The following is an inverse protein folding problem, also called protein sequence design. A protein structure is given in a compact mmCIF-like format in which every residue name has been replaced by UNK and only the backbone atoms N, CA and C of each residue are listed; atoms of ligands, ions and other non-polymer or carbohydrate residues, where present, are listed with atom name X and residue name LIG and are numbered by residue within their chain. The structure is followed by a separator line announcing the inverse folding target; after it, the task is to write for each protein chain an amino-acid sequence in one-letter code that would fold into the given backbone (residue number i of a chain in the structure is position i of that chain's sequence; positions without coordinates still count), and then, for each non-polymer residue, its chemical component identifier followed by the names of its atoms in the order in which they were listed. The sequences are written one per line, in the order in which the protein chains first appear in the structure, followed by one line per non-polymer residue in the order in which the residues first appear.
data_IF_501020503309
#
_entry.id   IF_501020503309
#
_cell.length_a   1.000
_cell.length_b   1.000
_cell.length_c   1.000
_cell.angle_alpha   90.00
_cell.angle_beta   90.00
_cell.angle_gamma   90.00
#
_symmetry.space_group_name_H-M   'P 1'
#
loop_
_entity.id
_entity.type
_entity.pdbx_description
1 polymer ?
#
# COMPACT_ATOMS: atom_id res chain seq x y z
N UNK A 1 -23.16 23.77 -6.53
CA UNK A 1 -22.68 23.08 -7.89
C UNK A 1 -21.73 22.36 -7.29
N UNK A 2 -20.76 22.72 -6.06
CA UNK A 2 -19.07 21.87 -5.50
C UNK A 2 -19.93 21.54 -3.96
N UNK A 3 -21.20 21.50 -3.93
CA UNK A 3 -21.49 20.38 -2.58
C UNK A 3 -20.71 19.07 -2.71
N UNK A 4 -19.92 18.64 -1.50
CA UNK A 4 -19.25 17.26 -1.17
C UNK A 4 -20.42 16.24 -1.55
N UNK A 5 -20.12 15.22 -1.86
CA UNK A 5 -21.38 13.99 -1.40
C UNK A 5 -21.37 13.33 -0.65
N UNK A 6 -22.74 13.40 0.00
CA UNK A 6 -22.86 12.50 0.91
C UNK A 6 -22.33 11.23 1.81
N UNK A 7 -21.57 10.74 0.94
CA UNK A 7 -21.42 9.71 1.08
C UNK A 7 -20.05 8.99 -0.41
N UNK A 8 -18.73 9.10 0.28
CA UNK A 8 -17.89 8.32 -0.63
C UNK A 8 -17.27 7.23 -0.46
N UNK A 9 -16.06 6.83 -1.40
CA UNK A 9 -15.16 6.24 -0.96
C UNK A 9 -16.06 4.33 -0.60
N UNK A 10 -17.34 3.72 -1.65
CA UNK A 10 -17.57 2.92 -1.21
C UNK A 10 -16.64 1.57 -1.54
N UNK A 11 -16.59 0.58 -0.13
CA UNK A 11 -15.71 -0.88 -0.19
C UNK A 11 -16.57 -1.86 0.24
N UNK A 12 -16.95 -2.67 -0.62
CA UNK A 12 -17.33 -3.71 -0.04
C UNK A 12 -16.55 -4.69 0.98
N UNK A 13 -17.19 -5.58 2.05
CA UNK A 13 -16.25 -6.59 3.17
C UNK A 13 -15.58 -7.77 2.24
N UNK A 14 -14.30 -8.12 2.27
CA UNK A 14 -14.36 -9.36 1.52
C UNK A 14 -15.27 -10.62 1.41
N UNK A 15 -16.36 -10.60 2.30
CA UNK A 15 -17.25 -12.21 2.15
C UNK A 15 -18.34 -11.25 1.74
N UNK A 16 -18.58 -10.16 1.30
CA UNK A 16 -19.70 -9.66 0.53
C UNK A 16 -20.46 -9.02 1.40
N UNK A 17 -20.86 -9.24 2.62
CA UNK A 17 -21.74 -9.00 3.87
C UNK A 17 -21.99 -7.52 3.86
N UNK A 18 -21.47 -6.55 4.00
CA UNK A 18 -20.94 -5.21 4.43
C UNK A 18 -20.46 -4.17 3.86
N UNK A 19 -20.95 -3.03 3.65
CA UNK A 19 -20.57 -1.84 3.05
C UNK A 19 -19.64 -1.15 3.22
N UNK A 20 -18.57 -0.66 3.41
CA UNK A 20 -18.56 0.79 4.21
C UNK A 20 -17.97 1.70 2.93
N UNK A 21 -18.11 2.77 3.78
CA UNK A 21 -18.16 4.33 2.92
C UNK A 21 -17.76 5.16 3.94
N UNK A 22 -17.15 6.38 3.41
CA UNK A 22 -16.78 7.48 3.88
C UNK A 22 -17.97 8.53 4.02
N UNK A 23 -18.59 9.31 5.26
CA UNK A 23 -19.79 9.87 5.48
C UNK A 23 -19.61 11.21 6.44
N UNK A 24 -19.78 12.20 6.25
CA UNK A 24 -19.52 13.17 7.10
C UNK A 24 -19.76 12.75 8.47
N UNK A 25 -19.24 13.46 9.70
CA UNK A 25 -20.18 13.50 11.16
C UNK A 25 -18.95 14.82 11.43
N UNK A 26 -19.81 15.94 12.13
CA UNK A 26 -19.34 16.93 12.61
C UNK A 26 -18.33 17.56 11.92
N UNK A 27 -18.52 17.45 10.57
CA UNK A 27 -18.44 18.60 9.53
C UNK A 27 -16.58 17.17 8.89
N UNK A 28 -16.17 16.35 9.35
CA UNK A 28 -15.27 15.71 8.99
C UNK A 28 -15.96 14.06 8.64
N UNK A 29 -15.00 13.53 7.27
CA UNK A 29 -15.03 12.14 7.14
C UNK A 29 -15.06 11.28 7.67
N UNK A 30 -15.64 10.38 8.28
CA UNK A 30 -15.52 9.47 9.07
C UNK A 30 -16.19 7.92 7.94
N UNK A 31 -15.66 6.40 8.63
CA UNK A 31 -16.26 5.53 7.97
C UNK A 31 -16.92 5.02 8.46
N UNK A 32 -17.80 4.41 8.17
CA UNK A 32 -19.68 4.36 8.03
C UNK A 32 -19.53 2.63 7.59
N UNK A 33 -19.93 1.55 8.20
CA UNK A 33 -20.14 0.36 8.00
C UNK A 33 -21.54 0.16 7.89
N UNK A 34 -21.95 -0.09 6.71
CA UNK A 34 -23.74 -0.97 6.16
C UNK A 34 -23.83 -2.75 6.14
N UNK A 35 -24.74 -3.11 6.48
CA UNK A 35 -24.76 -4.65 6.02
C UNK A 35 -25.54 -4.25 4.95
N UNK A 36 -25.18 -5.74 3.91
CA UNK A 36 -25.96 -5.49 2.93
C UNK A 36 -27.29 -5.77 3.03
N UNK A 37 -28.45 -4.79 2.18
CA UNK A 37 -29.80 -5.37 2.95
C UNK A 37 -30.29 -4.99 4.17
N UNK A 38 -29.51 -4.53 4.47
CA UNK A 38 -29.89 -3.74 5.92
C UNK A 38 -30.01 -2.40 5.81
N UNK A 39 -30.53 -1.45 6.35
CA UNK A 39 -31.15 -0.29 6.83
C UNK A 39 -30.10 0.35 7.84
N UNK A 40 -29.42 -0.14 8.92
CA UNK A 40 -28.87 0.56 9.80
C UNK A 40 -27.22 0.52 9.97
N UNK A 41 -26.76 1.69 10.08
CA UNK A 41 -25.59 2.17 9.30
C UNK A 41 -24.81 2.44 10.95
N UNK A 42 -23.76 1.83 11.44
CA UNK A 42 -22.38 1.95 12.40
C UNK A 42 -21.49 3.03 11.61
N UNK A 43 -21.74 3.98 12.95
CA UNK A 43 -20.32 4.52 12.70
C UNK A 43 -19.16 4.00 13.24
N UNK A 44 -17.93 3.75 12.58
CA UNK A 44 -16.45 2.85 12.81
C UNK A 44 -16.24 3.85 13.49
N UNK A 45 -15.29 5.24 13.13
CA UNK A 45 -14.49 5.60 13.30
C UNK A 45 -15.28 7.16 14.31
N UNK A 46 -14.67 7.91 14.43
CA UNK A 46 -14.98 9.50 15.37
C UNK A 46 -13.96 10.71 14.97
N UNK A 47 -13.56 10.66 14.26
CA UNK A 47 -12.45 12.09 14.16
C UNK A 47 -13.59 12.74 13.98
N UNK A 48 -12.64 14.33 14.90
CA UNK A 48 -13.29 15.02 14.54
C UNK A 48 -12.58 16.76 14.27
N UNK A 49 -10.86 16.25 14.06
CA UNK A 49 -10.40 18.00 13.57
C UNK A 49 -10.24 17.38 12.08
N UNK A 50 -9.35 16.21 11.84
CA UNK A 50 -8.54 15.45 10.59
C UNK A 50 -10.16 14.80 9.78
N UNK A 51 -9.99 14.75 8.43
CA UNK A 51 -10.52 13.81 7.90
C UNK A 51 -10.21 12.53 8.07
N UNK A 52 -10.52 11.14 7.87
CA UNK A 52 -10.17 9.79 7.08
C UNK A 52 -9.85 10.23 5.96
N UNK A 53 -8.71 10.19 5.64
CA UNK A 53 -7.91 10.30 4.23
C UNK A 53 -8.25 9.39 3.56
N UNK A 54 -8.23 7.30 4.11
CA UNK A 54 -8.29 6.66 3.10
C UNK A 54 -8.39 5.14 3.79
N UNK A 55 -9.17 4.53 3.65
CA UNK A 55 -9.28 2.91 4.24
C UNK A 55 -9.28 1.78 3.43
N UNK A 56 -9.38 0.63 3.85
CA UNK A 56 -9.76 -0.62 3.11
C UNK A 56 -10.06 -1.61 4.14
N UNK A 57 -10.36 -2.39 3.76
CA UNK A 57 -11.27 -3.76 4.59
C UNK A 57 -9.41 -4.54 4.93
N UNK A 58 -9.07 -4.64 5.73
CA UNK A 58 -8.00 -5.51 5.98
C UNK A 58 -8.73 -7.49 6.13
N UNK A 59 -9.68 -7.47 6.64
CA UNK A 59 -10.29 -9.03 6.53
C UNK A 59 -11.88 -8.47 6.62
N UNK A 60 -12.90 -9.11 6.60
CA UNK A 60 -14.31 -9.30 7.32
C UNK A 60 -14.74 -8.78 8.26
N UNK A 61 -13.69 -8.65 8.69
CA UNK A 61 -13.89 -7.77 10.78
C UNK A 61 -13.72 -6.68 10.68
N UNK A 62 -12.48 -5.92 10.08
CA UNK A 62 -11.43 -5.24 10.83
C UNK A 62 -10.74 -4.10 9.19
N UNK A 63 -11.20 -2.96 9.58
CA UNK A 63 -10.32 -1.89 8.73
C UNK A 63 -9.25 -1.21 9.32
N UNK A 64 -8.33 -0.82 8.15
CA UNK A 64 -7.37 -0.47 8.14
C UNK A 64 -7.43 0.96 7.66
N UNK A 65 -6.88 2.03 8.27
CA UNK A 65 -7.04 3.48 7.56
C UNK A 65 -5.97 4.51 7.87
N UNK A 66 -6.04 5.59 7.13
CA UNK A 66 -5.09 6.51 7.25
C UNK A 66 -5.69 8.20 7.64
N UNK A 67 -5.28 8.54 8.63
CA UNK A 67 -5.16 9.84 9.74
C UNK A 67 -3.60 10.24 9.54
N UNK A 68 -3.62 11.74 9.23
CA UNK A 68 -2.96 12.84 9.76
C UNK A 68 -3.16 13.32 10.92
N UNK A 69 -2.23 13.89 11.84
CA UNK A 69 -2.39 14.50 13.00
C UNK A 69 -1.90 16.02 12.78
N UNK A 70 -3.63 17.06 13.08
CA UNK A 70 -3.09 18.53 13.11
C UNK A 70 -2.99 19.09 11.82
N UNK A 71 -3.28 18.51 10.79
CA UNK A 71 -2.90 18.84 9.32
C UNK A 71 -1.09 18.30 9.16
N UNK A 72 -0.33 17.81 9.51
CA UNK A 72 0.94 17.93 9.59
C UNK A 72 1.18 16.75 8.56
N UNK A 73 0.41 16.39 7.43
CA UNK A 73 0.54 15.46 6.74
C UNK A 73 1.45 13.97 6.66
N UNK A 74 1.52 14.11 7.64
CA UNK A 74 2.27 12.51 8.44
C UNK A 74 1.35 11.17 8.67
N UNK A 75 0.79 10.93 7.26
CA UNK A 75 -0.22 9.66 7.47
C UNK A 75 0.12 8.91 8.50
N UNK A 76 -0.47 8.34 9.12
CA UNK A 76 -0.27 7.10 10.60
C UNK A 76 -1.17 6.15 9.90
N UNK A 77 -1.14 4.70 10.20
CA UNK A 77 -1.97 4.00 9.95
C UNK A 77 -2.53 3.65 11.38
N UNK A 78 -3.83 3.37 11.57
CA UNK A 78 -4.64 2.88 12.20
C UNK A 78 -5.50 1.49 11.97
N UNK A 79 -5.96 0.73 12.80
CA UNK A 79 -6.84 -0.02 12.59
C UNK A 79 -7.95 -0.06 13.12
N UNK A 80 -9.22 -0.76 13.10
CA UNK A 80 -10.40 -0.55 14.22
C UNK A 80 -11.05 -1.71 12.94
N UNK A 81 -12.35 -2.44 14.33
CA UNK A 81 -13.22 -3.41 13.98
C UNK A 81 -14.66 -2.81 13.40
N UNK A 82 -15.54 -3.36 12.42
CA UNK A 82 -16.70 -2.66 11.98
C UNK A 82 -17.87 -2.59 13.03
N UNK A 83 -17.10 -3.05 14.14
CA UNK A 83 -18.44 -2.58 14.51
C UNK A 83 -17.84 -0.94 16.12
N UNK A 84 -16.94 -0.71 15.34
CA UNK A 84 -16.00 0.60 15.57
C UNK A 84 -15.41 0.16 16.91
N UNK A 85 -15.15 -1.02 17.39
CA UNK A 85 -14.13 -1.68 18.65
C UNK A 85 -12.90 -1.59 18.53
N UNK A 86 -11.84 -2.06 18.81
CA UNK A 86 -10.31 -2.40 18.85
C UNK A 86 -9.97 -1.27 18.27
N UNK A 87 -9.82 -0.07 18.04
CA UNK A 87 -9.11 1.27 17.88
C UNK A 87 -7.97 0.93 18.04
N UNK A 88 -6.76 0.94 17.26
CA UNK A 88 -5.26 0.97 17.40
C UNK A 88 -4.70 1.58 16.70
N UNK A 89 -3.73 2.62 17.04
CA UNK A 89 -2.75 3.29 16.29
C UNK A 89 -1.19 2.37 15.64
N UNK A 90 -1.39 2.16 14.44
CA UNK A 90 -0.44 0.35 14.30
C UNK A 90 0.98 1.21 13.77
N UNK A 91 1.38 2.67 13.55
CA UNK A 91 2.40 3.54 13.46
C UNK A 91 2.02 4.50 14.24
N UNK A 92 2.69 4.33 15.74
CA UNK A 92 2.18 5.10 16.55
C UNK A 92 3.59 6.18 16.93
N UNK A 93 4.37 6.76 15.61
CA UNK A 93 5.54 7.34 15.82
C UNK A 93 5.61 8.95 15.41
N UNK A 94 5.94 9.91 16.07
CA UNK A 94 5.96 11.11 15.54
C UNK A 94 6.62 11.45 13.96
N UNK A 95 6.28 12.28 13.33
CA UNK A 95 6.79 12.52 11.90
C UNK A 95 7.30 11.96 11.41
N UNK A 96 6.51 10.71 11.35
CA UNK A 96 6.39 9.37 10.23
C UNK A 96 5.50 9.70 9.33
N UNK A 97 5.90 9.52 8.17
CA UNK A 97 4.77 8.93 7.56
C UNK A 97 5.07 7.23 6.71
N UNK A 98 3.42 7.22 6.55
CA UNK A 98 3.65 5.81 5.78
C UNK A 98 2.95 5.59 4.76
N UNK A 99 3.56 4.56 3.94
CA UNK A 99 2.88 4.36 2.37
C UNK A 99 2.85 2.66 2.65
N UNK A 100 1.20 2.48 2.03
CA UNK A 100 1.36 1.35 1.37
C UNK A 100 1.99 0.72 0.66
N UNK A 101 2.21 -0.35 0.51
CA UNK A 101 3.31 -1.21 -0.40
C UNK A 101 2.44 -2.19 -1.21
N UNK A 102 1.58 -2.80 -0.44
CA UNK A 102 0.69 -4.44 -0.35
C UNK A 102 0.07 -4.06 1.00
N UNK A 103 -1.26 -4.80 0.87
CA UNK A 103 -2.30 -4.81 1.76
C UNK A 103 -2.91 -6.32 1.80
N UNK A 104 -1.62 -7.19 1.40
CA UNK A 104 -1.86 -8.87 1.59
C UNK A 104 -3.27 -8.87 1.53
N UNK A 105 -4.03 -9.17 0.33
CA UNK A 105 -5.62 -9.07 0.18
C UNK A 105 -5.87 -10.82 1.20
N UNK A 106 -5.07 -11.44 0.83
CA UNK A 106 -4.70 -13.25 1.21
C UNK A 106 -4.54 -13.29 2.41
N UNK A 107 -3.94 -12.37 3.38
CA UNK A 107 -3.39 -12.75 4.52
C UNK A 107 -4.03 -11.55 5.94
N UNK A 108 -5.44 -12.34 6.14
CA UNK A 108 -5.91 -11.23 7.36
C UNK A 108 -4.71 -10.74 8.74
N UNK A 109 -3.59 -10.87 8.39
CA UNK A 109 -3.05 -10.38 9.75
C UNK A 109 -2.15 -9.04 9.32
N UNK A 110 -1.73 -9.30 8.23
CA UNK A 110 -0.55 -8.38 7.96
C UNK A 110 -0.43 -7.63 6.62
N UNK A 111 0.22 -6.76 6.70
CA UNK A 111 0.24 -6.03 5.37
C UNK A 111 1.99 -5.52 5.31
N UNK A 112 2.25 -4.89 4.23
CA UNK A 112 3.69 -4.22 3.75
C UNK A 112 3.28 -2.94 3.51
N UNK A 113 3.87 -2.22 4.39
CA UNK A 113 4.18 -0.96 4.41
C UNK A 113 5.69 -0.35 4.53
N UNK A 114 5.67 1.04 3.67
CA UNK A 114 7.10 1.91 3.29
C UNK A 114 6.97 3.16 4.46
N UNK A 115 7.88 3.33 5.91
CA UNK A 115 7.81 4.03 6.55
C UNK A 115 8.76 4.83 6.56
N UNK A 116 8.93 6.42 6.62
CA UNK A 116 10.12 7.05 6.64
C UNK A 116 10.88 7.33 7.86
N UNK A 117 10.51 5.68 9.17
CA UNK A 117 10.92 6.20 10.21
C UNK A 117 12.51 6.17 11.11
N UNK A 118 13.45 5.53 9.89
CA UNK A 118 14.86 5.66 9.95
C UNK A 118 15.30 7.03 9.41
N UNK A 119 14.98 7.27 8.48
CA UNK A 119 15.61 8.76 7.90
C UNK A 119 13.78 9.44 7.52
N UNK A 120 13.59 10.84 7.30
CA UNK A 120 12.91 11.31 6.98
C UNK A 120 12.25 11.16 5.71
N UNK A 121 13.43 11.28 4.70
CA UNK A 121 13.63 11.17 3.29
C UNK A 121 13.13 9.45 2.40
N UNK A 122 13.53 9.15 3.51
CA UNK A 122 14.12 7.46 3.46
C UNK A 122 13.07 6.57 3.43
N UNK A 123 12.17 5.49 2.76
CA UNK A 123 11.17 4.82 3.23
C UNK A 123 11.64 3.25 2.84
N UNK A 124 11.87 2.99 4.33
CA UNK A 124 11.91 1.63 3.94
C UNK A 124 10.75 0.60 4.36
N UNK A 125 11.28 -0.65 4.16
CA UNK A 125 9.96 -1.90 3.59
C UNK A 125 9.74 -2.23 4.93
N UNK A 126 9.17 -2.41 5.98
CA UNK A 126 8.26 -3.13 6.77
C UNK A 126 7.11 -4.14 6.43
N UNK A 127 7.49 -5.10 7.58
CA UNK A 127 6.13 -6.02 7.44
C UNK A 127 5.35 -5.19 9.00
N UNK A 128 4.10 -5.37 8.90
CA UNK A 128 3.34 -5.13 9.94
C UNK A 128 2.02 -5.86 10.10
N UNK A 129 2.01 -5.81 11.50
CA UNK A 129 0.84 -6.82 12.03
C UNK A 129 -0.32 -6.56 12.31
N UNK A 130 -1.71 -5.99 11.71
CA UNK A 130 -2.41 -5.38 11.45
C UNK A 130 -3.24 -5.51 12.84
N UNK A 131 -2.90 -6.61 13.54
CA UNK A 131 -3.53 -6.69 14.81
C UNK A 131 -2.84 -6.38 16.15
N UNK A 132 -1.73 -6.31 16.51
CA UNK A 132 -0.73 -6.18 17.20
C UNK A 132 -0.23 -4.49 17.14
N UNK A 133 0.40 -4.12 16.03
CA UNK A 133 0.83 -3.41 15.48
C UNK A 133 2.64 -3.39 15.42
N UNK A 134 2.79 -5.03 15.75
CA UNK A 134 4.20 -5.37 15.36
C UNK A 134 4.90 -5.33 14.30
N UNK A 135 6.27 -4.45 14.01
CA UNK A 135 6.55 -4.31 13.23
C UNK A 135 8.04 -4.62 12.96
N UNK A 136 8.59 -5.54 12.15
CA UNK A 136 9.49 -6.38 11.37
C UNK A 136 9.92 -5.26 10.03
N UNK A 137 11.24 -4.80 10.13
CA UNK A 137 11.65 -4.37 8.55
C UNK A 137 12.14 -5.57 7.61
N UNK A 138 12.12 -5.50 6.41
CA UNK A 138 12.18 -6.43 5.90
C UNK A 138 13.18 -6.21 4.59
N UNK A 139 13.00 -4.77 3.97
CA UNK A 139 14.39 -4.21 3.48
C UNK A 139 14.60 -2.92 4.08
N UNK A 140 15.80 -2.19 4.30
CA UNK A 140 16.61 -0.96 3.95
C UNK A 140 16.73 -0.10 2.32
N UNK A 141 15.75 0.57 2.99
CA UNK A 141 16.37 1.86 1.71
C UNK A 141 17.54 2.60 1.10
N UNK A 142 18.98 2.35 0.41
CA UNK A 142 20.03 2.73 1.10
C UNK A 142 20.04 4.48 0.41
N UNK A 143 18.83 4.72 -0.21
CA UNK A 143 18.46 6.44 -0.38
C UNK A 143 18.04 6.45 -1.66
N UNK A 144 18.22 5.33 -2.71
CA UNK A 144 17.52 5.28 -4.29
C UNK A 144 16.83 4.77 -4.83
N UNK A 145 15.53 3.69 -3.61
CA UNK A 145 14.61 2.68 -4.12
C UNK A 145 13.69 3.91 -4.63
N UNK A 146 12.73 3.77 -5.17
CA UNK A 146 11.54 4.68 -5.42
C UNK A 146 10.48 3.79 -5.50
N UNK A 147 10.83 2.86 -5.60
CA UNK A 147 9.32 1.33 -5.17
C UNK A 147 9.62 0.32 -5.16
N UNK A 148 8.77 -0.47 -4.74
CA UNK A 148 8.89 -2.13 -4.26
C UNK A 148 7.87 -2.64 -4.00
N UNK A 149 8.20 -3.99 -5.23
CA UNK A 149 7.41 -5.25 -5.62
C UNK A 149 6.87 -6.19 -4.74
N UNK A 150 6.10 -6.66 -4.37
CA UNK A 150 6.04 -7.81 -3.93
C UNK A 150 5.20 -9.20 -4.84
N UNK A 151 5.27 -10.33 -4.82
CA UNK A 151 4.83 -11.32 -5.08
C UNK A 151 3.59 -11.42 -4.87
N UNK A 152 2.73 -12.96 -5.30
CA UNK A 152 1.59 -12.55 -4.80
C UNK A 152 1.45 -14.08 -3.68
N UNK A 153 2.73 -14.07 -2.77
CA UNK A 153 2.76 -14.73 -1.79
C UNK A 153 3.25 -13.75 -0.67
N UNK A 154 3.14 -12.64 -0.91
CA UNK A 154 3.21 -11.14 -0.07
C UNK A 154 5.11 -11.23 0.63
N UNK A 155 6.07 -11.49 -0.73
CA UNK A 155 6.98 -12.12 -0.18
C UNK A 155 7.55 -10.61 -0.89
N UNK A 156 8.63 -9.66 -0.32
CA UNK A 156 9.20 -8.25 -1.11
C UNK A 156 10.29 -9.00 -1.77
N UNK A 157 10.31 -9.06 -3.57
CA UNK A 157 10.95 -9.99 -4.09
C UNK A 157 12.02 -9.09 -5.20
N UNK A 158 11.52 -7.59 -4.94
CA UNK A 158 11.96 -6.66 -6.45
C UNK A 158 11.57 -5.37 -5.90
N UNK A 159 12.49 -4.14 -6.17
CA UNK A 159 12.39 -3.02 -5.99
C UNK A 159 13.21 -2.04 -7.47
N UNK A 160 12.35 -0.95 -7.38
CA UNK A 160 13.32 0.25 -8.18
C UNK A 160 13.83 1.06 -7.95
N UNK A 161 14.88 1.38 -8.79
CA UNK A 161 16.27 2.28 -8.35
C UNK A 161 16.53 3.04 -9.38
N UNK A 162 16.52 4.73 -8.58
CA UNK A 162 17.36 5.56 -9.65
C UNK A 162 18.11 6.37 -9.41
N UNK A 163 19.22 6.62 -10.00
CA UNK A 163 20.11 7.94 -9.66
C UNK A 163 19.87 9.47 -10.39
N UNK A 164 18.89 9.22 -10.73
CA UNK A 164 18.11 10.68 -11.30
C UNK A 164 17.91 10.59 -12.98
N UNK A 165 18.71 9.76 -13.44
CA UNK A 165 19.10 9.78 -14.53
C UNK A 165 18.56 8.32 -15.17
N UNK A 166 19.22 7.20 -14.73
CA UNK A 166 19.00 5.71 -14.91
C UNK A 166 17.88 5.22 -13.97
N UNK A 167 17.03 4.19 -14.49
CA UNK A 167 15.84 3.32 -13.49
C UNK A 167 16.87 2.03 -13.75
N UNK A 168 16.97 1.52 -12.78
CA UNK A 168 17.42 -0.19 -12.59
C UNK A 168 16.29 -0.76 -11.71
N UNK A 169 16.59 -1.89 -12.40
CA UNK A 169 15.23 -2.95 -11.54
C UNK A 169 16.33 -3.83 -10.16
N UNK A 170 15.62 -4.48 -9.53
CA UNK A 170 17.00 -5.27 -8.20
C UNK A 170 15.67 -5.78 -8.37
N UNK A 171 16.00 -7.68 -7.86
CA UNK A 171 15.37 -8.07 -8.05
C UNK A 171 16.17 -9.66 -6.77
N UNK A 172 15.59 -10.25 -6.03
CA UNK A 172 15.83 -10.94 -5.04
C UNK A 172 15.27 -12.48 -4.78
N UNK A 173 15.72 -13.62 -5.11
CA UNK A 173 14.94 -14.92 -5.45
C UNK A 173 14.12 -14.43 -3.66
N UNK A 174 14.74 -14.57 -2.58
CA UNK A 174 13.73 -14.81 -1.38
C UNK A 174 13.92 -13.57 -0.78
N UNK A 175 13.71 -13.66 0.65
CA UNK A 175 13.77 -12.15 1.50
C UNK A 175 14.87 -12.39 2.27
N UNK A 176 15.32 -13.49 2.22
CA UNK A 176 16.54 -13.42 2.66
C UNK A 176 17.81 -12.98 2.00
N UNK A 177 17.77 -13.07 0.85
CA UNK A 177 18.88 -12.70 0.06
C UNK A 177 19.37 -11.62 -0.62
N UNK A 178 20.21 -10.61 -0.68
CA UNK A 178 20.77 -9.49 -1.02
C UNK A 178 20.14 -9.25 -2.34
N UNK A 179 19.43 -8.02 -2.83
CA UNK A 179 18.73 -7.38 -3.77
C UNK A 179 20.18 -7.50 -4.97
N UNK A 180 20.12 -8.03 -6.31
CA UNK A 180 21.15 -7.89 -7.10
C UNK A 180 20.25 -6.65 -8.38
N UNK A 181 20.95 -6.22 -8.88
CA UNK A 181 20.51 -5.26 -10.26
C UNK A 181 20.14 -6.36 -11.35
N UNK A 182 19.02 -6.10 -11.94
CA UNK A 182 19.10 -7.32 -13.31
C UNK A 182 19.13 -6.39 -14.48
N UNK A 183 18.48 -5.20 -14.38
CA UNK A 183 18.46 -4.71 -15.33
C UNK A 183 18.70 -2.95 -14.85
N UNK A 184 19.26 -2.26 -15.94
CA UNK A 184 19.21 -0.83 -15.92
C UNK A 184 19.29 -0.15 -17.39
N UNK A 185 17.89 0.67 -16.86
CA UNK A 185 17.78 1.74 -18.66
C UNK A 185 18.14 2.69 -18.33
N UNK A 186 18.74 3.86 -19.24
CA UNK A 186 19.01 5.37 -19.15
C UNK A 186 17.76 6.29 -19.46
N UNK A 187 17.98 7.55 -19.87
CA UNK A 187 16.80 8.25 -19.68
C UNK A 187 15.79 7.81 -21.30
N UNK A 188 16.10 7.43 -22.19
CA UNK A 188 15.04 7.12 -23.40
C UNK A 188 14.60 5.72 -23.30
N UNK A 189 14.71 5.09 -22.74
CA UNK A 189 14.24 3.60 -22.14
C UNK A 189 13.72 3.71 -21.02
N UNK A 190 12.39 2.83 -20.77
CA UNK A 190 11.42 3.04 -19.63
C UNK A 190 11.06 1.11 -19.33
N UNK A 191 11.43 1.18 -17.93
CA UNK A 191 10.70 -0.19 -17.51
C UNK A 191 10.40 0.03 -16.10
N UNK A 192 8.67 -0.04 -15.89
CA UNK A 192 7.97 -0.06 -14.64
C UNK A 192 7.24 -1.08 -14.19
N UNK A 193 7.88 -1.97 -13.35
CA UNK A 193 6.92 -3.19 -12.81
C UNK A 193 5.65 -2.75 -12.60
N UNK A 194 4.86 -3.77 -12.62
CA UNK A 194 3.30 -3.04 -11.70
C UNK A 194 2.55 -4.58 -11.15
N UNK A 195 3.08 -5.91 -11.20
CA UNK A 195 2.58 -6.61 -10.58
C UNK A 195 3.51 -8.14 -11.24
N UNK A 196 3.75 -9.04 -10.34
CA UNK A 196 4.13 -10.87 -10.44
C UNK A 196 2.66 -11.17 -11.42
N UNK A 197 3.61 -12.16 -12.61
CA UNK A 197 2.38 -13.14 -12.98
C UNK A 197 1.46 -14.02 -11.87
N UNK A 198 0.72 -14.93 -11.89
CA UNK A 198 0.10 -15.81 -11.06
C UNK A 198 1.02 -16.81 -10.31
N UNK A 199 2.14 -17.20 -11.18
CA UNK A 199 3.10 -18.10 -11.39
C UNK A 199 4.21 -17.53 -10.46
N UNK A 200 4.10 -16.48 -10.26
CA UNK A 200 5.52 -15.87 -9.49
C UNK A 200 6.87 -16.01 -10.29
N UNK A 201 6.84 -16.42 -11.93
CA UNK A 201 7.88 -16.67 -12.03
C UNK A 201 8.21 -15.09 -13.63
N UNK A 202 7.40 -14.35 -13.48
CA UNK A 202 7.58 -13.26 -14.36
C UNK A 202 6.92 -11.78 -14.24
N UNK A 203 7.20 -10.82 -14.32
CA UNK A 203 6.77 -9.72 -14.15
C UNK A 203 5.75 -8.86 -15.49
N UNK A 204 4.32 -8.07 -15.24
CA UNK A 204 3.76 -7.32 -16.10
C UNK A 204 4.60 -5.97 -15.86
N UNK A 205 4.94 -5.66 -16.32
CA UNK A 205 5.81 -4.07 -16.73
C UNK A 205 4.98 -3.30 -17.83
N UNK A 206 5.56 -1.99 -17.89
CA UNK A 206 4.94 -0.90 -18.27
C UNK A 206 6.48 -0.99 -19.27
N UNK A 207 6.90 -1.25 -20.75
CA UNK A 207 8.25 -0.50 -21.10
C UNK A 207 8.13 0.00 -22.13
N UNK A 208 9.11 0.30 -22.40
CA UNK A 208 9.16 1.16 -24.14
C UNK A 208 10.99 0.80 -24.36
N UNK A 209 11.31 -0.49 -24.50
CA UNK A 209 12.59 -1.03 -24.47
C UNK A 209 12.45 -1.56 -26.19
N UNK A 210 13.11 -0.97 -26.39
CA UNK A 210 13.13 -1.58 -28.38
C UNK A 210 12.10 -1.18 -29.20
N UNK A 211 11.34 -0.06 -28.76
CA UNK A 211 9.96 0.39 -29.43
C UNK A 211 9.93 2.20 -29.17
N UNK A 212 9.37 2.76 -29.54
CA UNK A 212 8.85 4.39 -29.60
C UNK A 212 7.89 4.59 -28.49
N UNK A 213 6.81 3.28 -28.21
CA UNK A 213 5.99 3.85 -27.38
C UNK A 213 5.87 2.88 -26.49
N UNK A 214 5.21 2.99 -24.92
CA UNK A 214 5.19 2.22 -23.88
C UNK A 214 4.03 0.88 -23.92
N UNK A 215 4.18 -0.07 -24.07
CA UNK A 215 3.39 -1.39 -23.64
C UNK A 215 3.63 -2.02 -22.50
N UNK A 216 2.33 -2.71 -22.13
CA UNK A 216 2.14 -3.92 -21.09
C UNK A 216 3.15 -4.82 -21.86
N UNK A 217 4.49 -5.14 -21.37
CA UNK A 217 4.88 -6.36 -21.49
C UNK A 217 5.25 -7.34 -20.22
N UNK A 218 5.56 -8.79 -20.76
CA UNK A 218 5.98 -9.86 -19.85
C UNK A 218 7.45 -9.88 -19.45
N UNK A 219 7.85 -9.16 -18.14
CA UNK A 219 9.51 -8.72 -18.11
C UNK A 219 9.75 -10.64 -17.59
N UNK A 220 10.91 -11.02 -17.71
CA UNK A 220 11.60 -12.04 -16.97
C UNK A 220 12.48 -11.38 -15.79
N UNK A 221 12.14 -10.99 -14.65
CA UNK A 221 12.47 -10.46 -13.45
C UNK A 221 14.48 -11.52 -13.27
N UNK A 222 14.00 -12.60 -13.58
CA UNK A 222 15.27 -13.57 -12.90
C UNK A 222 16.39 -13.05 -13.90
N UNK A 223 16.09 -12.94 -15.44
CA UNK A 223 17.31 -12.69 -16.45
C UNK A 223 16.92 -11.21 -17.24
N UNK A 224 16.49 -10.31 -16.99
CA UNK A 224 16.64 -9.08 -17.64
C UNK A 224 15.87 -8.55 -18.66
N UNK A 225 15.15 -10.03 -19.00
CA UNK A 225 14.70 -9.70 -20.63
C UNK A 225 13.61 -9.89 -20.26
N UNK A 226 12.85 -8.72 -21.74
CA UNK A 226 11.22 -8.97 -22.36
C UNK A 226 10.94 -9.64 -22.91
N UNK A 227 10.21 -10.41 -23.06
CA UNK A 227 9.33 -11.97 -23.95
C UNK A 227 8.17 -11.85 -25.24
#
# INVERSE_FOLDING_TARGET
FFKNPEKTSFELSPDGEYLAFLSPWKNRLNIMVQKIGGSETTRVTSAEERDIAGYFWANSNRLVFLQDQGGDENFRLYAVDRDGKNLKELTPFEKVRVRIIDDLEDNENEMIIGMNHRNKEIFDAYRLNINTGELAMIAENPGNISGWLTDNEGKLRAAVTTDGVNTSILYRKTEKDAFKTILTTNFKETISPLFFTFDNQFVYAVSNIGRDKDSVVIFDIENGKIK
#
